data_IF_033958331247
#
_entry.id   IF_033958331247
#
_cell.length_a   1.000
_cell.length_b   1.000
_cell.length_c   1.000
_cell.angle_alpha   90.00
_cell.angle_beta   90.00
_cell.angle_gamma   90.00
#
_symmetry.space_group_name_H-M   'P 1'
#
loop_
_entity.id
_entity.type
_entity.pdbx_description
1 polymer ?
#
# COMPACT_ATOMS: atom_id res chain seq x y z
N UNK A 1 -18.15 7.72 -18.53
CA UNK A 1 -18.01 6.65 -18.07
C UNK A 1 -16.89 6.15 -17.51
N UNK A 2 -15.70 6.65 -18.51
CA UNK A 2 -13.80 6.75 -17.63
C UNK A 2 -13.30 7.48 -16.55
N UNK A 3 -13.76 8.27 -15.96
CA UNK A 3 -13.38 9.24 -15.59
C UNK A 3 -12.79 8.66 -13.91
N UNK A 4 -13.84 7.47 -13.47
CA UNK A 4 -13.07 7.07 -12.04
C UNK A 4 -11.82 5.97 -12.25
N UNK A 5 -11.90 5.54 -13.34
CA UNK A 5 -10.60 4.32 -13.69
C UNK A 5 -9.39 5.78 -14.01
N UNK A 6 -9.32 6.88 -15.06
CA UNK A 6 -8.35 7.29 -14.83
C UNK A 6 -8.05 8.28 -13.65
N UNK A 7 -8.95 8.00 -12.71
CA UNK A 7 -9.21 8.76 -11.47
C UNK A 7 -8.20 7.63 -10.73
N UNK A 8 -8.51 6.35 -10.43
CA UNK A 8 -7.55 5.27 -9.78
C UNK A 8 -6.09 5.14 -10.67
N UNK A 9 -6.09 4.94 -11.69
CA UNK A 9 -4.61 5.07 -12.33
C UNK A 9 -3.42 6.29 -11.79
N UNK A 10 -4.46 7.41 -11.69
CA UNK A 10 -3.99 9.01 -11.62
C UNK A 10 -2.89 8.15 -9.84
N UNK A 11 -3.95 7.74 -9.17
CA UNK A 11 -3.52 7.67 -7.80
C UNK A 11 -2.55 6.52 -7.49
N UNK A 12 -2.73 5.31 -8.09
CA UNK A 12 -1.59 4.50 -8.32
C UNK A 12 -0.28 5.24 -8.70
N UNK A 13 -0.48 5.97 -9.40
CA UNK A 13 1.15 6.53 -10.16
C UNK A 13 1.31 7.63 -9.63
N UNK A 14 0.95 7.97 -8.81
CA UNK A 14 1.47 9.04 -7.69
C UNK A 14 1.88 8.83 -6.45
N UNK A 15 1.41 7.05 -6.01
CA UNK A 15 2.25 6.33 -5.02
C UNK A 15 3.17 5.50 -5.46
N UNK A 16 3.11 5.29 -6.74
CA UNK A 16 4.45 4.65 -7.32
C UNK A 16 5.70 5.45 -7.72
N UNK A 17 5.26 6.55 -7.46
CA UNK A 17 6.32 7.65 -7.75
C UNK A 17 7.14 8.44 -6.65
N UNK A 18 6.37 8.42 -5.67
CA UNK A 18 6.79 8.82 -4.28
C UNK A 18 7.76 7.89 -3.91
N UNK A 19 7.46 6.02 -4.24
CA UNK A 19 8.44 5.15 -3.68
C UNK A 19 9.18 4.77 -4.50
N UNK A 20 9.12 5.09 -5.85
CA UNK A 20 10.54 5.30 -6.47
C UNK A 20 10.98 6.50 -6.54
N UNK A 21 11.47 7.24 -6.13
CA UNK A 21 11.78 8.56 -5.97
C UNK A 21 12.89 7.93 -4.50
N UNK A 22 12.45 7.33 -3.64
CA UNK A 22 13.45 6.33 -2.30
C UNK A 22 14.39 5.31 -3.47
N UNK A 23 14.21 4.86 -4.21
CA UNK A 23 14.81 3.33 -4.30
C UNK A 23 15.77 3.23 -6.19
N UNK A 24 15.16 4.52 -6.83
CA UNK A 24 15.94 4.66 -7.87
C UNK A 24 15.28 4.29 -9.53
N UNK A 25 16.09 4.11 -10.34
CA UNK A 25 15.70 4.13 -11.63
C UNK A 25 15.17 2.41 -12.54
N UNK A 26 15.84 1.30 -11.53
CA UNK A 26 15.81 0.49 -11.87
C UNK A 26 15.32 -0.95 -11.13
N UNK A 27 13.95 -1.23 -11.77
CA UNK A 27 13.24 -2.46 -10.94
C UNK A 27 13.67 -3.70 -11.87
N UNK A 28 13.93 -4.44 -10.52
CA UNK A 28 13.80 -6.23 -11.06
C UNK A 28 12.04 -6.78 -11.11
N UNK A 29 12.02 -7.54 -11.94
CA UNK A 29 10.42 -8.31 -11.70
C UNK A 29 9.91 -8.26 -10.02
N UNK A 30 10.60 -8.82 -9.37
CA UNK A 30 10.54 -9.28 -8.01
C UNK A 30 10.27 -8.00 -7.16
N UNK A 31 11.06 -6.78 -7.12
CA UNK A 31 10.44 -5.58 -6.61
C UNK A 31 9.43 -5.06 -7.29
N UNK A 32 8.90 -5.00 -8.54
CA UNK A 32 7.93 -4.47 -9.09
C UNK A 32 6.62 -5.06 -8.65
N UNK A 33 6.39 -6.39 -8.55
CA UNK A 33 5.51 -6.79 -7.95
C UNK A 33 5.27 -6.62 -6.40
N UNK A 34 6.53 -6.68 -5.67
CA UNK A 34 6.02 -5.88 -4.30
C UNK A 34 5.40 -4.52 -4.38
N UNK A 35 6.10 -3.66 -5.12
CA UNK A 35 5.49 -2.49 -5.43
C UNK A 35 4.38 -2.18 -5.60
N UNK A 36 3.61 -3.07 -6.62
CA UNK A 36 2.59 -3.38 -6.76
C UNK A 36 1.38 -3.85 -5.72
N UNK A 37 2.07 -4.61 -5.37
CA UNK A 37 0.99 -5.14 -3.90
C UNK A 37 1.34 -3.93 -3.17
N UNK A 38 2.20 -3.19 -2.46
CA UNK A 38 2.31 -2.30 -1.91
C UNK A 38 1.52 -1.11 -2.09
N UNK A 39 1.60 -0.42 -3.11
CA UNK A 39 0.15 0.32 -3.30
C UNK A 39 -0.96 0.09 -3.28
N UNK A 40 -1.52 -1.35 -3.44
CA UNK A 40 -3.03 -2.07 -3.47
C UNK A 40 -3.28 -1.99 -2.27
N UNK A 41 -1.91 -2.37 -1.35
CA UNK A 41 -2.21 -2.36 0.23
C UNK A 41 -2.98 -0.68 0.26
N UNK A 42 -1.94 0.27 0.25
CA UNK A 42 -2.13 1.65 0.41
C UNK A 42 -3.86 1.92 0.10
N UNK A 43 -4.14 1.80 -1.03
CA UNK A 43 -5.40 2.39 -1.85
C UNK A 43 -6.63 1.36 -0.97
N UNK A 44 -5.91 0.66 -1.13
CA UNK A 44 -7.62 -0.13 -0.08
C UNK A 44 -7.39 -0.25 1.68
N UNK A 45 -6.69 0.04 1.97
CA UNK A 45 -6.32 0.56 3.37
C UNK A 45 -6.66 1.73 3.55
N UNK A 46 -7.49 2.55 2.85
CA UNK A 46 -8.05 4.07 2.72
C UNK A 46 -9.61 4.22 3.05
N UNK A 47 -9.49 5.07 4.52
CA UNK A 47 -10.98 5.28 4.80
C UNK A 47 -11.48 5.75 3.58
N UNK A 48 -12.92 5.05 3.61
CA UNK A 48 -14.18 5.82 2.79
C UNK A 48 -14.88 6.73 3.35
N UNK A 49 -14.98 6.91 4.38
CA UNK A 49 -15.74 8.29 5.24
C UNK A 49 -14.30 8.82 6.14
N UNK A 50 -14.35 10.01 6.38
CA UNK A 50 -14.07 10.94 7.27
C UNK A 50 -14.08 11.22 8.43
N UNK A 51 -15.95 10.77 8.54
CA UNK A 51 -16.41 11.54 9.64
C UNK A 51 -16.26 11.10 11.06
N UNK A 52 -15.44 9.77 10.85
CA UNK A 52 -15.19 8.92 11.94
C UNK A 52 -13.88 9.53 12.50
N UNK A 53 -13.05 9.93 11.78
CA UNK A 53 -11.65 9.86 12.00
C UNK A 53 -10.99 10.54 13.12
N UNK A 54 -11.72 11.61 13.39
CA UNK A 54 -11.66 12.25 14.66
C UNK A 54 -11.96 12.22 15.98
N UNK A 55 -12.40 11.18 16.26
CA UNK A 55 -13.68 10.48 17.45
C UNK A 55 -12.82 9.37 17.98
N UNK A 56 -12.17 9.52 19.12
CA UNK A 56 -11.46 8.20 19.79
C UNK A 56 -12.37 6.88 20.21
N UNK A 57 -13.89 7.34 20.38
CA UNK A 57 -15.00 6.65 20.46
C UNK A 57 -15.98 5.98 19.56
N UNK A 58 -15.22 6.34 18.13
CA UNK A 58 -16.22 5.89 16.84
C UNK A 58 -15.27 4.58 16.12
N UNK A 59 -16.30 3.79 15.45
CA UNK A 59 -15.92 2.55 15.36
C UNK A 59 -14.73 2.98 14.01
N UNK A 60 -13.82 1.67 14.10
CA UNK A 60 -12.77 1.77 12.86
C UNK A 60 -13.63 2.33 11.64
N UNK A 61 -12.71 3.31 10.99
CA UNK A 61 -13.09 3.62 9.88
C UNK A 61 -13.34 2.34 8.39
N UNK A 62 -14.78 2.58 7.96
CA UNK A 62 -14.67 2.05 6.80
C UNK A 62 -13.59 1.72 5.64
N UNK A 63 -13.02 1.00 5.49
CA UNK A 63 -11.58 1.08 3.95
C UNK A 63 -12.58 -0.24 3.12
N UNK A 64 -12.13 -0.14 1.68
CA UNK A 64 -12.05 -1.10 0.84
C UNK A 64 -11.94 -2.27 1.11
N UNK A 65 -10.59 -2.73 1.66
CA UNK A 65 -10.37 -3.91 2.58
C UNK A 65 -11.23 -4.53 3.37
N UNK A 66 -12.22 -3.98 3.75
CA UNK A 66 -13.23 -4.24 4.67
C UNK A 66 -14.24 -5.22 3.19
N UNK A 67 -14.69 -4.39 2.84
CA UNK A 67 -15.61 -5.55 1.62
C UNK A 67 -14.67 -6.41 0.89
N UNK A 68 -13.47 -6.45 0.33
CA UNK A 68 -12.61 -7.21 -0.45
C UNK A 68 -12.35 -8.50 0.63
N UNK A 69 -12.36 -8.49 1.63
CA UNK A 69 -11.17 -9.59 2.25
C UNK A 69 -12.44 -9.92 3.26
N UNK A 70 -13.74 -9.81 3.10
CA UNK A 70 -14.43 -9.75 4.23
C UNK A 70 -14.61 -9.86 5.92
N UNK A 71 -13.44 -9.24 6.04
CA UNK A 71 -12.51 -9.25 7.34
C UNK A 71 -12.96 -7.62 8.39
N UNK A 72 -13.69 -8.35 9.42
CA UNK A 72 -14.09 -6.91 10.15
C UNK A 72 -12.64 -6.22 10.77
N UNK A 73 -11.44 -6.44 10.67
CA UNK A 73 -10.60 -6.34 11.16
C UNK A 73 -9.16 -6.26 10.54
N UNK A 74 -8.17 -5.50 10.33
CA UNK A 74 -6.90 -5.38 9.35
C UNK A 74 -6.12 -6.87 10.09
N UNK A 75 -5.49 -7.60 9.94
CA UNK A 75 -4.44 -8.87 9.97
C UNK A 75 -3.28 -8.07 9.84
N UNK A 76 -2.76 -7.94 10.55
CA UNK A 76 -1.11 -7.27 10.53
C UNK A 76 -0.71 -8.75 10.26
N UNK A 77 0.47 -8.70 9.46
CA UNK A 77 1.03 -9.72 8.89
C UNK A 77 1.76 -10.14 10.06
N UNK A 78 2.13 -11.48 10.93
CA UNK A 78 2.81 -11.59 11.99
C UNK A 78 4.34 -10.60 11.87
N UNK A 79 4.73 -10.33 13.05
CA UNK A 79 5.81 -9.30 12.70
C UNK A 79 7.16 -10.40 12.27
N UNK A 80 7.72 -10.46 11.56
CA UNK A 80 8.66 -10.74 10.43
C UNK A 80 10.07 -10.36 11.02
N UNK A 81 10.85 -11.63 11.59
CA UNK A 81 12.05 -11.64 12.13
C UNK A 81 13.02 -10.98 10.87
N UNK A 82 12.94 -9.68 10.68
CA UNK A 82 13.75 -8.86 9.53
C UNK A 82 15.50 -9.18 10.35
N UNK A 83 15.97 -9.72 9.66
CA UNK A 83 17.47 -9.90 9.78
C UNK A 83 18.08 -8.68 9.02
N UNK A 84 19.37 -9.01 9.62
CA UNK A 84 20.66 -7.86 8.56
C UNK A 84 21.06 -8.68 7.20
N UNK A 85 20.98 -9.63 7.23
CA UNK A 85 20.66 -10.60 5.80
C UNK A 85 20.02 -10.29 5.00
N UNK A 86 18.64 -10.14 5.42
CA UNK A 86 17.63 -9.79 4.60
C UNK A 86 17.34 -8.51 4.10
N UNK A 87 17.77 -7.13 5.26
CA UNK A 87 18.20 -5.87 4.62
C UNK A 87 19.08 -6.32 3.21
N UNK A 88 18.34 -5.86 2.07
CA UNK A 88 18.75 -6.03 0.79
C UNK A 88 20.06 -5.24 1.12
N UNK A 89 21.09 -6.41 0.90
CA UNK A 89 22.58 -5.49 0.39
C UNK A 89 22.68 -4.00 -0.81
N UNK A 90 23.30 -3.53 -0.25
CA UNK A 90 23.62 -2.32 -0.92
C UNK A 90 24.30 -2.26 -2.54
N UNK A 91 24.77 -3.75 -2.52
CA UNK A 91 24.98 -4.03 -3.93
C UNK A 91 24.16 -4.82 -4.52
N UNK A 92 22.96 -4.25 -4.84
CA UNK A 92 22.03 -5.44 -6.04
C UNK A 92 21.62 -4.19 -6.57
N UNK A 93 22.31 -2.70 -6.91
CA UNK A 93 22.18 -1.87 -7.70
C UNK A 93 23.69 -1.44 -8.83
N UNK A 94 23.73 -2.74 -9.20
CA UNK A 94 24.36 -2.85 -10.43
C UNK A 94 23.77 -3.57 -11.69
#
# INVERSE_FOLDING_TARGET
MAGVWERHIRTVRSILNSMLENLGTQLNDESLRTFMHEVSSIINSRPLTTDTLNDPMSSEPLTPNHSITMKSKVLLSPPGNFESSDVYSRKRWR
#
